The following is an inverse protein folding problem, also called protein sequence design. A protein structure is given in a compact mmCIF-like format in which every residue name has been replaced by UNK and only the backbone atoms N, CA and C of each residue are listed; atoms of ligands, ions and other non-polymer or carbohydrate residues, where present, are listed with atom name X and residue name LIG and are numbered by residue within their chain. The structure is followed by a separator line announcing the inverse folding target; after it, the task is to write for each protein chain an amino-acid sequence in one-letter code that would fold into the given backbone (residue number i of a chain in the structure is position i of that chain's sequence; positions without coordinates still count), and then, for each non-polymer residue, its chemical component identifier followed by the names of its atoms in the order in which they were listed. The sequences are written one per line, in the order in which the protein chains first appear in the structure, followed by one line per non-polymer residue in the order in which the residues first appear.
data_IF_813092412063
#
_entry.id   IF_813092412063
#
_cell.length_a   1.000
_cell.length_b   1.000
_cell.length_c   1.000
_cell.angle_alpha   90.00
_cell.angle_beta   90.00
_cell.angle_gamma   90.00
#
_symmetry.space_group_name_H-M   'P 1'
#
loop_
_entity.id
_entity.type
_entity.pdbx_description
1 polymer ?
#
# COMPACT_ATOMS: atom_id res chain seq x y z
N UNK A 1 -5.42 -8.37 -14.17
CA UNK A 1 -6.37 -7.58 -13.20
C UNK A 1 -5.73 -6.73 -12.53
N UNK A 2 -5.94 -5.65 -12.30
CA UNK A 2 -5.34 -4.26 -11.97
C UNK A 2 -5.98 -3.99 -10.82
N UNK A 3 -5.96 -5.48 -9.52
CA UNK A 3 -6.20 -4.70 -8.30
C UNK A 3 -5.52 -4.60 -7.32
N UNK A 4 -5.02 -4.28 -6.58
CA UNK A 4 -3.86 -4.16 -5.14
C UNK A 4 -4.90 -4.67 -4.18
N UNK A 5 -4.47 -5.44 -3.27
CA UNK A 5 -4.90 -5.95 -2.56
C UNK A 5 -4.22 -6.46 -1.30
N UNK A 6 -4.46 -5.78 -0.12
CA UNK A 6 -4.05 -6.08 1.20
C UNK A 6 -4.60 -6.19 2.33
N UNK A 7 -3.34 -6.87 3.31
CA UNK A 7 -4.48 -7.35 4.48
C UNK A 7 -4.09 -6.36 5.74
N UNK A 8 -5.14 -5.74 6.62
CA UNK A 8 -4.93 -4.94 7.04
C UNK A 8 -5.63 -5.77 8.65
N UNK A 9 -4.93 -6.00 9.61
CA UNK A 9 -5.21 -6.51 10.37
C UNK A 9 -5.99 -5.14 11.26
N UNK A 10 -7.01 -4.84 11.97
CA UNK A 10 -7.36 -3.72 12.78
C UNK A 10 -7.64 -4.20 14.51
N UNK A 11 -7.39 -3.26 15.17
CA UNK A 11 -7.30 -3.13 16.34
C UNK A 11 -6.19 -3.75 17.10
N UNK A 12 -4.99 -4.00 16.75
CA UNK A 12 -4.11 -4.52 17.18
C UNK A 12 -3.54 -3.72 18.16
N UNK A 13 -4.42 -3.17 19.46
CA UNK A 13 -4.32 -2.52 20.29
C UNK A 13 -5.08 -3.25 21.41
N UNK A 14 -5.68 -4.37 20.92
CA UNK A 14 -5.92 -5.64 22.23
C UNK A 14 -5.82 -6.54 21.91
N UNK A 15 -4.43 -6.79 22.39
CA UNK A 15 -3.39 -7.71 22.62
C UNK A 15 -4.14 -8.97 23.49
N UNK A 16 -4.34 -8.66 24.17
CA UNK A 16 -5.53 -9.41 25.37
C UNK A 16 -6.65 -10.63 24.90
N UNK A 17 -6.95 -10.13 23.28
CA UNK A 17 -7.68 -10.54 22.67
C UNK A 17 -7.44 -11.28 21.06
N UNK A 18 -5.64 -11.47 21.43
CA UNK A 18 -5.26 -11.89 20.37
C UNK A 18 -5.73 -13.28 19.48
N UNK A 19 -6.31 -14.01 19.41
CA UNK A 19 -6.37 -15.19 18.70
C UNK A 19 -5.52 -15.99 17.51
N UNK A 20 -4.67 -15.12 17.03
CA UNK A 20 -3.50 -14.95 15.70
C UNK A 20 -2.18 -14.80 16.50
N UNK A 21 -1.05 -15.96 15.96
CA UNK A 21 0.25 -15.41 16.17
C UNK A 21 0.50 -14.14 15.16
N UNK A 22 1.54 -13.56 15.81
CA UNK A 22 2.15 -12.15 15.19
C UNK A 22 2.49 -12.57 13.41
N UNK A 23 3.47 -13.54 13.21
CA UNK A 23 3.42 -14.17 12.22
C UNK A 23 2.99 -14.74 11.03
N UNK A 24 1.56 -14.77 11.55
CA UNK A 24 0.90 -15.63 10.86
C UNK A 24 0.45 -15.32 9.49
N UNK A 25 0.14 -14.02 10.01
CA UNK A 25 -0.38 -12.90 8.49
C UNK A 25 0.48 -12.67 7.74
N UNK A 26 1.55 -12.58 7.82
CA UNK A 26 2.86 -12.85 7.31
C UNK A 26 2.62 -13.85 6.34
N UNK A 27 3.00 -15.08 7.28
CA UNK A 27 3.21 -16.68 6.85
C UNK A 27 1.71 -16.73 5.56
N UNK A 28 0.48 -16.30 5.97
CA UNK A 28 -0.71 -16.42 4.77
C UNK A 28 -0.15 -15.50 4.25
N UNK A 29 0.40 -14.24 3.66
CA UNK A 29 0.51 -13.43 2.26
C UNK A 29 1.81 -14.18 1.40
N UNK A 30 2.65 -14.85 2.37
CA UNK A 30 3.47 -15.93 1.16
C UNK A 30 3.04 -17.21 0.59
N UNK A 31 1.48 -17.40 0.63
CA UNK A 31 0.69 -18.28 0.01
C UNK A 31 0.01 -17.93 -0.48
N UNK A 32 -0.74 -16.52 -0.53
CA UNK A 32 -1.75 -16.17 -1.23
C UNK A 32 -1.02 -14.98 -2.31
N UNK A 33 -0.79 -15.08 -3.94
CA UNK A 33 0.30 -14.19 -4.29
C UNK A 33 -0.59 -12.82 -4.63
N UNK A 34 -1.78 -12.81 -4.70
CA UNK A 34 -2.50 -11.59 -4.31
C UNK A 34 -2.10 -10.47 -3.54
N UNK A 35 -2.26 -11.16 -2.14
CA UNK A 35 -1.51 -10.10 -1.41
C UNK A 35 -0.81 -9.61 -1.55
N UNK A 36 -0.69 -8.02 -1.27
CA UNK A 36 0.76 -7.17 -1.41
C UNK A 36 2.05 -6.96 -0.60
N UNK A 37 0.90 -6.87 0.51
CA UNK A 37 1.76 -6.74 1.83
C UNK A 37 0.52 -6.99 3.18
N UNK A 38 1.03 -7.04 3.88
CA UNK A 38 0.20 -7.07 5.72
C UNK A 38 1.15 -6.09 6.46
N UNK A 39 -0.28 -5.45 7.06
CA UNK A 39 -0.11 -4.53 8.13
C UNK A 39 -1.29 -4.72 9.41
N UNK A 40 -0.59 -4.59 10.57
CA UNK A 40 -1.12 -4.52 11.98
C UNK A 40 -1.80 -3.07 12.24
N UNK A 41 -2.95 -2.31 12.68
CA UNK A 41 -3.19 -1.09 12.45
C UNK A 41 -4.54 -0.82 13.80
N UNK A 42 -4.29 0.29 14.49
CA UNK A 42 -5.60 0.58 15.21
C UNK A 42 -6.08 1.93 15.09
N UNK A 43 -7.21 2.10 14.75
CA UNK A 43 -7.74 2.77 14.40
C UNK A 43 -8.33 3.69 16.00
N UNK A 44 -7.89 3.11 16.93
CA UNK A 44 -8.37 4.05 18.59
C UNK A 44 -6.97 4.78 18.21
N UNK A 45 -6.18 3.80 18.57
CA UNK A 45 -4.80 4.54 18.68
C UNK A 45 -4.11 5.57 17.66
N UNK A 46 -4.08 5.31 16.12
CA UNK A 46 -3.82 5.97 15.52
C UNK A 46 -2.61 5.36 14.67
N UNK A 47 -2.46 4.14 15.23
CA UNK A 47 -0.96 3.25 14.93
C UNK A 47 -1.35 2.82 13.55
N UNK A 48 -0.37 3.00 12.76
CA UNK A 48 -0.09 2.47 11.24
C UNK A 48 -1.14 2.74 10.40
N UNK A 49 -2.21 3.77 10.44
CA UNK A 49 -3.37 4.06 9.81
C UNK A 49 -2.77 5.26 8.41
N UNK A 50 -1.79 6.15 8.80
CA UNK A 50 -1.29 6.61 7.70
C UNK A 50 -0.66 5.70 6.99
N UNK A 51 0.30 5.05 7.66
CA UNK A 51 1.56 4.15 6.80
C UNK A 51 0.54 3.56 6.03
N UNK A 52 -0.68 2.86 6.38
CA UNK A 52 -1.24 1.32 5.21
C UNK A 52 -1.84 2.86 4.30
N UNK A 53 -2.23 3.73 4.13
CA UNK A 53 -2.49 4.53 3.15
C UNK A 53 -1.86 4.91 2.19
N UNK A 54 -0.97 5.12 2.98
CA UNK A 54 0.81 5.70 2.29
C UNK A 54 1.01 4.65 1.54
N UNK A 55 1.36 3.79 1.50
CA UNK A 55 1.75 2.32 1.70
C UNK A 55 0.87 1.78 -0.06
N UNK A 56 -0.34 1.80 0.38
CA UNK A 56 -1.44 1.67 -0.71
C UNK A 56 -1.44 2.60 -1.84
N UNK A 57 -1.70 3.85 -1.52
CA UNK A 57 -1.23 4.92 -2.70
C UNK A 57 0.16 4.82 -3.34
N UNK A 58 0.71 4.68 -2.63
CA UNK A 58 2.27 4.19 -3.45
C UNK A 58 2.53 3.35 -4.55
N UNK A 59 1.84 1.70 -4.33
CA UNK A 59 1.34 1.25 -5.20
C UNK A 59 0.77 0.92 -6.13
N UNK A 60 -0.32 1.97 -6.08
CA UNK A 60 -1.27 2.26 -7.27
C UNK A 60 -0.84 3.12 -7.92
N UNK A 61 0.38 4.33 -7.20
CA UNK A 61 1.18 5.32 -8.51
C UNK A 61 2.24 3.97 -9.26
N UNK A 62 3.09 3.43 -8.34
CA UNK A 62 3.84 2.42 -9.36
C UNK A 62 3.31 1.82 -10.06
N UNK A 63 2.11 0.50 -10.14
CA UNK A 63 1.49 0.08 -10.98
C UNK A 63 0.92 1.21 -12.22
N UNK A 64 0.25 2.50 -11.97
CA UNK A 64 0.34 3.13 -13.14
C UNK A 64 1.18 3.95 -14.14
N UNK A 65 2.23 4.07 -13.46
CA UNK A 65 3.65 4.52 -13.68
C UNK A 65 4.51 3.52 -14.72
N UNK A 66 4.27 1.92 -14.26
CA UNK A 66 4.72 1.10 -14.65
C UNK A 66 3.61 0.23 -16.14
N UNK A 67 2.57 0.68 -16.31
CA UNK A 67 1.76 0.41 -16.81
C UNK A 67 1.62 2.03 -18.26
N UNK A 68 2.24 2.90 -18.05
CA UNK A 68 2.66 3.94 -18.96
C UNK A 68 3.75 4.14 -19.00
N UNK A 69 5.18 3.57 -20.58
CA UNK A 69 5.94 3.95 -20.52
C UNK A 69 6.53 5.59 -20.11
N UNK A 70 7.63 5.68 -19.74
CA UNK A 70 8.12 7.13 -19.74
C UNK A 70 7.68 8.00 -20.69
N UNK A 71 7.03 8.62 -20.07
CA UNK A 71 6.40 9.96 -20.15
C UNK A 71 7.21 10.55 -21.55
N UNK A 72 6.55 10.78 -22.56
CA UNK A 72 6.96 11.52 -23.60
C UNK A 72 6.93 12.84 -23.10
N UNK A 73 8.58 13.31 -23.40
CA UNK A 73 8.93 14.28 -23.13
C UNK A 73 7.64 15.84 -23.35
N UNK A 74 7.15 15.91 -21.83
CA UNK A 74 6.11 17.19 -22.29
C UNK A 74 6.93 18.47 -22.97
N UNK A 75 7.21 18.43 -23.93
CA UNK A 75 6.96 19.57 -24.72
C UNK A 75 7.18 21.08 -23.95
N UNK A 76 8.32 21.13 -23.85
CA UNK A 76 8.51 22.41 -23.15
C UNK A 76 8.79 23.59 -23.39
N UNK A 77 7.49 24.42 -23.71
CA UNK A 77 7.23 25.80 -24.41
C UNK A 77 8.12 26.98 -24.15
N UNK A 78 9.06 27.12 -24.76
CA UNK A 78 9.58 28.19 -24.52
C UNK A 78 9.06 29.80 -24.88
N UNK A 79 8.87 30.09 -23.90
CA UNK A 79 8.63 31.73 -23.94
C UNK A 79 9.76 32.42 -24.57
N UNK A 80 9.26 33.39 -25.55
CA UNK A 80 10.71 33.89 -26.52
C UNK A 80 10.60 35.15 -25.58
N UNK A 81 11.62 35.49 -25.10
CA UNK A 81 12.07 36.57 -24.86
C UNK A 81 11.77 37.90 -25.67
N UNK A 82 10.97 38.74 -25.68
CA UNK A 82 10.99 40.09 -26.42
C UNK A 82 12.25 41.08 -26.23
#
# INVERSE_FOLDING_TARGET
SNVIVSLIGNKCDLTDQREVEPDEPKSFCRYVPEIMFVMETSAKDNTNVEDTFRSLATELKRQHDNSEGPPAESDSVVLGDS
#
